data_IF_577458592432
#
_entry.id   IF_577458592432
#
_cell.length_a   1.000
_cell.length_b   1.000
_cell.length_c   1.000
_cell.angle_alpha   90.00
_cell.angle_beta   90.00
_cell.angle_gamma   90.00
#
_symmetry.space_group_name_H-M   'P 1'
#
loop_
_entity.id
_entity.type
_entity.pdbx_description
1 polymer ?
#
# COMPACT_ATOMS: atom_id res chain seq x y z
N UNK A 1 -4.43 -11.47 -5.64
CA UNK A 1 -5.55 -12.63 -5.97
C UNK A 1 -6.68 -12.51 -4.37
N UNK A 2 -5.97 -12.09 -3.37
CA UNK A 2 -6.85 -12.16 -2.37
C UNK A 2 -8.35 -10.42 -1.96
N UNK A 3 -7.44 -9.71 -2.74
CA UNK A 3 -8.15 -8.36 -2.57
C UNK A 3 -9.11 -8.25 -4.08
N UNK A 4 -8.96 -9.31 -4.77
CA UNK A 4 -10.17 -9.45 -5.99
C UNK A 4 -11.04 -10.45 -5.14
N UNK A 5 -10.59 -11.70 -4.41
CA UNK A 5 -11.24 -12.19 -3.73
C UNK A 5 -12.54 -11.20 -2.85
N UNK A 6 -11.98 -10.65 -2.31
CA UNK A 6 -12.69 -9.28 -1.21
C UNK A 6 -14.10 -8.80 -2.02
N UNK A 7 -13.62 -7.56 -3.28
CA UNK A 7 -14.36 -7.25 -3.94
C UNK A 7 -15.42 -8.39 -4.39
N UNK A 8 -15.05 -9.40 -4.94
CA UNK A 8 -16.10 -10.22 -6.04
C UNK A 8 -16.97 -10.43 -4.74
N UNK A 9 -16.92 -10.77 -3.44
CA UNK A 9 -17.60 -11.38 -2.26
C UNK A 9 -18.39 -10.24 -1.89
N UNK A 10 -17.86 -8.84 -2.33
CA UNK A 10 -18.69 -7.60 -2.24
C UNK A 10 -19.90 -7.44 -3.45
N UNK A 11 -20.33 -7.95 -4.34
CA UNK A 11 -20.74 -8.42 -5.82
C UNK A 11 -20.19 -6.74 -6.09
N UNK A 12 -19.07 -6.51 -6.52
CA UNK A 12 -18.22 -5.76 -7.46
C UNK A 12 -17.81 -6.16 -8.62
N UNK A 13 -18.30 -5.63 -9.81
CA UNK A 13 -17.28 -5.73 -10.88
C UNK A 13 -16.03 -5.14 -11.33
N UNK A 14 -15.23 -6.14 -11.46
CA UNK A 14 -13.86 -5.95 -11.29
C UNK A 14 -13.58 -5.48 -13.29
N UNK A 15 -12.86 -4.45 -13.33
CA UNK A 15 -12.51 -4.00 -14.80
C UNK A 15 -10.86 -4.16 -14.48
N UNK A 16 -10.50 -4.91 -15.58
CA UNK A 16 -8.88 -4.70 -15.09
C UNK A 16 -8.32 -3.35 -16.18
N UNK A 17 -7.26 -3.04 -15.57
CA UNK A 17 -7.11 -1.77 -16.31
C UNK A 17 -5.48 -2.33 -16.50
N UNK A 18 -4.91 -1.79 -17.93
CA UNK A 18 -3.54 -1.95 -18.52
C UNK A 18 -2.93 -1.79 -17.99
N UNK A 19 -1.34 -1.89 -17.67
CA UNK A 19 -0.29 -1.34 -17.18
C UNK A 19 0.42 -1.19 -17.68
N UNK A 20 1.35 0.35 -18.14
CA UNK A 20 2.60 0.66 -18.65
C UNK A 20 3.86 0.64 -17.92
N UNK A 21 4.32 1.74 -18.55
CA UNK A 21 6.43 1.78 -17.80
C UNK A 21 5.95 2.75 -16.69
N UNK A 22 5.05 3.45 -16.72
CA UNK A 22 4.38 4.78 -16.17
C UNK A 22 3.42 3.82 -14.65
N UNK A 23 2.65 2.88 -14.87
CA UNK A 23 1.53 2.12 -13.91
C UNK A 23 0.54 2.21 -14.32
N UNK A 24 -0.81 2.23 -13.87
CA UNK A 24 -1.90 1.75 -14.30
C UNK A 24 -2.24 3.05 -15.96
N UNK A 25 -3.00 2.23 -16.72
CA UNK A 25 -3.55 3.09 -18.13
C UNK A 25 -4.91 3.98 -17.87
N UNK A 26 -4.86 4.86 -17.36
CA UNK A 26 -6.55 5.46 -17.48
C UNK A 26 -6.74 5.81 -18.56
N UNK A 27 -8.51 5.54 -18.68
CA UNK A 27 -9.45 5.49 -19.27
C UNK A 27 -10.60 6.60 -18.72
N UNK A 28 -11.27 6.89 -19.93
CA UNK A 28 -12.73 7.57 -19.26
C UNK A 28 -14.09 6.87 -18.83
N UNK A 29 -13.61 5.45 -18.60
CA UNK A 29 -15.07 4.73 -18.19
C UNK A 29 -15.12 5.14 -16.70
N UNK A 30 -16.62 5.07 -16.11
CA UNK A 30 -16.54 5.34 -15.66
C UNK A 30 -16.10 4.19 -14.11
N UNK A 31 -15.62 4.55 -13.35
CA UNK A 31 -15.55 3.59 -12.05
C UNK A 31 -15.66 3.98 -10.50
N UNK A 32 -16.22 3.44 -10.07
CA UNK A 32 -16.53 3.70 -8.04
C UNK A 32 -14.97 3.74 -7.54
N UNK A 33 -14.00 2.89 -7.54
CA UNK A 33 -12.90 2.34 -6.87
C UNK A 33 -11.89 2.30 -7.75
N UNK A 34 -10.83 2.85 -7.66
CA UNK A 34 -9.27 2.32 -7.96
C UNK A 34 -8.61 1.42 -6.78
N UNK A 35 -8.37 0.59 -7.16
CA UNK A 35 -7.07 -0.21 -6.55
C UNK A 35 -6.46 -0.67 -6.83
N UNK A 36 -5.17 -0.04 -6.25
CA UNK A 36 -3.63 0.13 -7.19
C UNK A 36 -2.84 -0.21 -6.12
N UNK A 37 -1.85 -0.41 -6.80
CA UNK A 37 -0.23 -0.70 -5.70
C UNK A 37 0.68 0.06 -6.40
N UNK A 38 0.92 1.53 -5.92
CA UNK A 38 1.10 2.50 -6.76
C UNK A 38 3.51 2.20 -6.31
N UNK A 39 3.61 2.03 -5.51
CA UNK A 39 4.73 1.38 -4.48
C UNK A 39 5.81 0.74 -5.90
N UNK A 40 4.59 -0.83 -6.00
CA UNK A 40 5.33 -1.80 -6.79
C UNK A 40 4.51 -2.60 -7.54
N UNK A 41 4.03 -2.35 -8.79
CA UNK A 41 2.53 -2.92 -9.45
C UNK A 41 2.63 -4.52 -9.28
N UNK A 42 1.93 -5.47 -9.38
CA UNK A 42 2.27 -7.03 -8.94
C UNK A 42 1.49 -7.16 -10.67
N UNK A 43 2.04 -8.02 -11.20
CA UNK A 43 3.02 -8.72 -11.15
C UNK A 43 4.40 -8.40 -12.12
N UNK A 44 4.32 -6.84 -12.24
CA UNK A 44 4.97 -6.09 -13.11
C UNK A 44 6.49 -5.85 -12.60
N UNK A 45 6.17 -5.48 -11.02
CA UNK A 45 7.37 -4.33 -10.68
C UNK A 45 7.28 -3.36 -11.24
N UNK A 46 6.97 -2.64 -11.70
CA UNK A 46 6.63 -1.13 -12.13
C UNK A 46 6.39 -0.27 -11.12
N UNK A 47 6.68 1.00 -10.42
CA UNK A 47 6.58 2.27 -9.73
C UNK A 47 5.68 2.92 -10.37
N UNK A 48 4.59 3.47 -9.87
CA UNK A 48 3.60 4.43 -10.94
C UNK A 48 4.38 5.54 -10.54
N UNK A 49 4.91 6.49 -11.87
CA UNK A 49 5.15 7.66 -12.05
C UNK A 49 4.43 9.18 -11.44
N UNK A 50 5.42 9.74 -10.89
CA UNK A 50 4.78 10.93 -10.52
C UNK A 50 3.78 11.71 -11.51
N UNK A 51 4.01 11.63 -12.17
CA UNK A 51 2.55 12.25 -13.14
C UNK A 51 1.70 11.63 -13.15
N UNK A 52 1.94 10.16 -13.40
CA UNK A 52 0.74 9.09 -13.24
C UNK A 52 -0.72 9.36 -12.08
N UNK A 53 0.89 9.59 -10.92
CA UNK A 53 -0.11 9.78 -9.76
C UNK A 53 -0.56 11.08 -9.69
N UNK A 54 -0.25 11.92 -10.03
CA UNK A 54 -1.36 13.25 -10.16
C UNK A 54 -2.35 12.76 -10.93
N UNK A 55 -1.94 12.41 -12.58
CA UNK A 55 -3.29 12.00 -13.57
C UNK A 55 -4.53 11.18 -12.71
N UNK A 56 -3.74 10.27 -11.49
CA UNK A 56 -4.98 9.46 -11.08
C UNK A 56 -5.61 10.21 -10.16
N UNK A 57 -5.40 11.02 -9.23
CA UNK A 57 -5.75 11.83 -8.09
C UNK A 57 -7.04 12.70 -8.81
N UNK A 58 -6.71 13.40 -9.93
CA UNK A 58 -7.26 14.37 -10.57
C UNK A 58 -8.20 13.60 -11.65
N UNK A 59 -7.95 12.39 -11.63
CA UNK A 59 -8.98 11.59 -12.65
C UNK A 59 -10.20 11.24 -11.39
N UNK A 60 -9.01 10.51 -10.65
CA UNK A 60 -10.63 9.95 -8.98
C UNK A 60 -11.12 11.55 -9.40
N UNK A 61 -10.59 12.69 -8.54
CA UNK A 61 -11.84 13.95 -7.91
C UNK A 61 -12.66 14.24 -9.37
N UNK A 62 -12.22 14.11 -10.40
CA UNK A 62 -13.44 14.14 -11.71
C UNK A 62 -14.37 12.99 -12.06
N UNK A 63 -14.44 11.96 -11.67
CA UNK A 63 -15.15 11.03 -11.82
C UNK A 63 -15.76 10.74 -10.04
N UNK A 64 -15.81 11.23 -9.17
CA UNK A 64 -16.23 11.08 -7.69
C UNK A 64 -15.99 9.49 -7.48
N UNK A 65 -14.67 9.06 -7.94
CA UNK A 65 -14.00 8.08 -7.78
C UNK A 65 -13.00 7.89 -6.24
N UNK A 66 -12.94 6.51 -5.37
CA UNK A 66 -12.02 6.32 -4.70
C UNK A 66 -10.74 5.64 -4.81
N UNK A 67 -9.62 5.80 -4.53
CA UNK A 67 -8.64 5.26 -4.52
C UNK A 67 -8.18 4.54 -3.39
N UNK A 68 -8.37 2.78 -3.44
CA UNK A 68 -7.29 2.14 -2.52
C UNK A 68 -5.84 1.86 -2.78
N UNK A 69 -5.02 2.36 -1.89
CA UNK A 69 -3.84 1.95 -2.41
C UNK A 69 -3.28 1.50 -1.55
N UNK A 70 -2.93 0.24 -2.01
CA UNK A 70 -2.40 -1.07 -1.10
C UNK A 70 -0.78 -0.68 -1.50
N UNK A 71 -0.27 -0.01 -0.35
CA UNK A 71 1.74 0.03 -0.02
C UNK A 71 1.62 -1.22 0.73
N UNK A 72 1.92 -2.04 0.44
CA UNK A 72 2.06 -3.65 0.80
C UNK A 72 3.78 -3.91 0.65
N UNK A 73 4.74 -2.77 0.48
CA UNK A 73 6.38 -2.97 0.75
C UNK A 73 6.74 -1.49 0.44
N UNK A 74 5.91 -0.64 1.15
CA UNK A 74 6.54 0.71 1.05
C UNK A 74 8.17 0.28 1.49
N UNK A 75 8.59 -0.24 3.03
CA UNK A 75 9.48 -0.30 3.29
C UNK A 75 10.71 -1.31 2.72
N UNK A 76 10.08 -1.59 1.43
CA UNK A 76 11.54 -2.86 0.72
C UNK A 76 11.95 -1.85 -0.27
N UNK A 77 11.43 -0.26 -0.46
CA UNK A 77 12.23 0.20 -1.42
C UNK A 77 13.25 0.97 -1.21
N UNK A 78 14.25 0.65 -1.64
CA UNK A 78 15.61 0.75 -1.40
C UNK A 78 16.89 1.74 -2.27
N UNK A 79 15.70 2.37 -3.32
CA UNK A 79 15.86 3.49 -4.25
C UNK A 79 16.18 4.84 -3.21
N UNK A 80 17.40 5.67 -3.62
CA UNK A 80 17.68 7.06 -2.93
C UNK A 80 16.53 8.03 -2.96
N UNK A 81 15.45 8.11 -3.81
CA UNK A 81 14.93 8.75 -3.42
C UNK A 81 13.05 8.06 -3.44
N UNK A 82 12.46 7.16 -2.83
CA UNK A 82 11.33 6.86 -2.78
C UNK A 82 10.12 7.51 -2.88
N UNK A 83 9.20 7.74 -3.57
CA UNK A 83 7.92 8.31 -4.02
C UNK A 83 7.13 8.26 -2.70
N UNK A 84 6.43 9.49 -2.13
CA UNK A 84 5.58 9.84 -1.05
C UNK A 84 4.32 8.94 -1.77
N UNK A 85 3.50 8.15 -0.41
CA UNK A 85 2.25 7.68 -1.02
C UNK A 85 1.22 8.61 -1.71
N UNK A 86 0.38 7.88 -2.35
CA UNK A 86 -0.65 8.68 -3.29
C UNK A 86 -1.64 9.25 -1.96
N UNK A 87 -1.81 9.05 -0.82
CA UNK A 87 -2.33 9.47 0.19
C UNK A 87 -1.39 10.88 0.41
N UNK A 88 -0.68 10.57 1.06
CA UNK A 88 0.51 11.85 1.09
C UNK A 88 0.12 13.55 0.03
N UNK A 89 -0.27 13.20 -1.20
CA UNK A 89 -0.71 14.26 -2.46
C UNK A 89 -2.40 14.46 -2.14
N UNK A 90 -2.96 13.78 -1.84
CA UNK A 90 -4.53 13.94 -1.61
C UNK A 90 -5.17 14.95 -1.05
N UNK A 91 -5.68 15.83 -1.41
CA UNK A 91 -6.23 16.99 -0.86
C UNK A 91 -7.72 16.84 -1.33
N UNK A 92 -7.98 15.80 -1.80
CA UNK A 92 -9.73 15.69 -2.16
C UNK A 92 -10.12 14.58 -1.03
N UNK A 93 -9.64 13.91 -0.20
CA UNK A 93 -10.09 12.95 0.52
C UNK A 93 -10.23 11.06 0.18
N UNK A 94 -10.24 11.36 -0.64
CA UNK A 94 -10.56 10.34 -1.80
C UNK A 94 -9.65 9.14 -1.88
N UNK A 95 -8.47 9.15 -1.21
CA UNK A 95 -7.52 8.20 -1.14
C UNK A 95 -8.09 7.18 0.28
N UNK A 96 -8.25 5.97 0.02
CA UNK A 96 -7.78 5.02 1.00
C UNK A 96 -6.38 4.35 1.50
N UNK A 97 -5.43 4.71 2.29
CA UNK A 97 -3.99 4.13 2.36
C UNK A 97 -4.69 3.06 2.83
N UNK A 98 -3.71 1.41 2.93
CA UNK A 98 -3.51 0.46 3.42
C UNK A 98 -2.28 -0.04 3.32
N UNK A 99 -1.67 -0.43 4.37
CA UNK A 99 -0.47 -1.01 4.70
C UNK A 99 -0.33 -1.62 5.80
N UNK A 100 1.04 -2.87 5.68
CA UNK A 100 1.14 -3.62 6.41
C UNK A 100 2.55 -3.57 7.13
N UNK A 101 2.27 -3.95 7.99
CA UNK A 101 3.83 -4.11 9.05
C UNK A 101 4.77 -5.47 8.91
N UNK A 102 4.22 -6.43 8.32
CA UNK A 102 4.24 -7.81 8.44
C UNK A 102 5.59 -8.07 7.29
N UNK A 103 5.99 -7.66 6.44
CA UNK A 103 7.05 -7.66 5.64
C UNK A 103 8.04 -7.24 6.03
N UNK A 104 8.35 -5.71 6.82
CA UNK A 104 9.60 -5.40 7.62
C UNK A 104 9.78 -5.59 8.80
N UNK A 105 8.69 -6.00 9.69
CA UNK A 105 8.89 -6.81 10.74
C UNK A 105 8.95 -8.67 10.95
N UNK A 106 7.77 -8.45 10.87
CA UNK A 106 7.64 -10.23 10.34
C UNK A 106 6.40 -10.56 10.02
N UNK A 107 5.85 -11.29 9.50
CA UNK A 107 4.55 -11.81 8.81
C UNK A 107 4.01 -12.27 10.16
N UNK A 108 4.49 -12.88 11.09
CA UNK A 108 3.83 -13.49 12.82
C UNK A 108 3.30 -12.26 13.12
N UNK A 109 3.45 -10.95 13.04
CA UNK A 109 2.45 -9.77 13.83
C UNK A 109 1.07 -9.60 13.47
N UNK A 110 0.71 -9.86 12.41
CA UNK A 110 -0.86 -9.89 11.77
C UNK A 110 -1.12 -8.22 11.82
N UNK A 111 -0.03 -7.15 11.85
CA UNK A 111 -0.12 -5.85 11.94
C UNK A 111 -0.74 -5.24 10.68
N UNK A 112 -1.48 -4.55 10.33
CA UNK A 112 -1.68 -3.66 9.67
C UNK A 112 -2.40 -2.13 9.94
N UNK A 113 -2.22 -1.07 9.14
CA UNK A 113 -3.11 -0.09 9.39
C UNK A 113 -3.45 0.48 7.90
N UNK A 114 -4.36 1.60 8.50
CA UNK A 114 -5.55 2.41 7.81
C UNK A 114 -5.34 3.80 7.90
N UNK A 115 -5.41 4.66 6.73
CA UNK A 115 -5.54 6.10 6.80
C UNK A 115 -6.51 6.59 5.66
N UNK A 116 -7.50 6.84 6.15
CA UNK A 116 -8.65 7.27 5.49
C UNK A 116 -9.50 8.70 6.17
N UNK A 117 -10.17 8.92 5.67
CA UNK A 117 -11.70 9.98 5.68
C UNK A 117 -11.70 9.45 7.63
N UNK A 118 -11.81 10.22 8.38
CA UNK A 118 -12.23 10.41 9.97
C UNK A 118 -13.55 9.19 9.88
N UNK A 119 -14.82 9.69 9.11
CA UNK A 119 -16.19 9.03 9.47
C UNK A 119 -15.98 7.62 8.76
N UNK A 120 -15.05 7.30 7.17
CA UNK A 120 -14.82 5.94 7.23
C UNK A 120 -13.75 5.55 7.83
N UNK A 121 -13.18 5.73 8.98
CA UNK A 121 -12.43 4.98 9.84
C UNK A 121 -13.42 4.65 10.97
N UNK A 122 -14.73 5.82 11.42
CA UNK A 122 -14.93 5.19 12.22
C UNK A 122 -16.14 3.82 11.92
N UNK A 123 -16.83 3.70 11.05
CA UNK A 123 -17.45 3.01 10.45
C UNK A 123 -16.52 1.62 10.11
N UNK A 124 -15.63 2.14 9.32
CA UNK A 124 -14.37 0.65 9.30
C UNK A 124 -14.40 -0.17 10.92
N UNK A 125 -14.68 0.79 12.26
CA UNK A 125 -14.40 0.77 13.60
C UNK A 125 -15.10 -0.21 13.80
N UNK A 126 -16.28 0.50 13.70
CA UNK A 126 -17.64 -0.39 13.79
C UNK A 126 -17.96 -1.78 13.19
N UNK A 127 -17.80 -1.84 12.00
CA UNK A 127 -17.83 -3.07 11.22
C UNK A 127 -16.64 -3.99 11.51
N UNK A 128 -15.38 -3.67 12.11
CA UNK A 128 -14.48 -4.81 12.81
C UNK A 128 -14.76 -4.90 14.35
N UNK A 129 -15.39 -4.14 14.90
CA UNK A 129 -16.45 -5.09 15.71
C UNK A 129 -17.03 -5.87 15.92
N UNK A 130 -18.31 -5.78 14.85
CA UNK A 130 -18.84 -6.71 14.94
C UNK A 130 -18.15 -8.22 14.56
N UNK A 131 -17.22 -8.07 13.60
CA UNK A 131 -16.22 -9.07 13.29
C UNK A 131 -15.90 -9.99 14.08
N UNK A 132 -14.85 -8.76 15.07
CA UNK A 132 -14.03 -9.48 15.39
C UNK A 132 -13.25 -9.29 17.25
N UNK A 133 -14.65 -8.32 17.45
CA UNK A 133 -15.06 -7.59 18.98
C UNK A 133 -13.90 -6.85 18.83
N UNK A 134 -12.58 -7.24 19.58
CA UNK A 134 -11.62 -6.28 19.98
C UNK A 134 -10.37 -6.73 19.17
N UNK A 135 -9.06 -6.26 18.34
CA UNK A 135 -7.83 -6.03 18.22
C UNK A 135 -7.30 -7.33 19.46
N UNK A 136 -6.44 -7.59 18.75
CA UNK A 136 -5.43 -8.25 20.23
C UNK A 136 -4.36 -7.10 20.22
N UNK A 137 -4.88 -6.71 21.92
CA UNK A 137 -4.20 -5.46 22.42
C UNK A 137 -2.72 -5.78 22.82
N UNK A 138 -2.28 -6.89 22.86
CA UNK A 138 -0.92 -7.15 23.45
C UNK A 138 -0.23 -6.64 22.36
N UNK A 139 -0.28 -7.00 20.94
CA UNK A 139 0.18 -6.81 19.83
C UNK A 139 0.65 -5.37 19.49
N UNK A 140 -0.71 -4.98 19.50
CA UNK A 140 -0.55 -3.23 19.48
C UNK A 140 0.22 -2.34 20.77
N UNK A 141 0.01 -2.63 21.75
CA UNK A 141 0.98 -2.29 22.74
C UNK A 141 2.83 -2.19 22.90
N UNK A 142 2.83 -3.46 22.43
CA UNK A 142 4.26 -3.84 22.05
C UNK A 142 4.57 -3.04 20.62
N UNK A 143 3.80 -3.20 19.59
CA UNK A 143 4.33 -2.17 18.63
C UNK A 143 4.25 -0.75 19.07
N UNK A 144 3.14 -0.18 19.45
CA UNK A 144 3.47 1.43 20.16
C UNK A 144 4.50 1.49 20.97
N UNK A 145 4.71 0.55 21.26
CA UNK A 145 6.27 0.75 22.64
C UNK A 145 7.36 0.78 21.63
N UNK A 146 7.78 -0.22 20.52
CA UNK A 146 8.88 -0.45 19.74
C UNK A 146 9.03 0.80 18.57
N UNK A 147 7.58 1.60 18.54
CA UNK A 147 7.57 2.85 17.92
C UNK A 147 8.02 4.10 18.42
N UNK A 148 7.54 4.03 19.50
CA UNK A 148 7.59 5.33 20.43
C UNK A 148 9.26 5.22 21.33
N UNK A 149 10.08 4.20 21.18
CA UNK A 149 11.17 3.97 21.23
C UNK A 149 12.14 3.97 20.15
N UNK A 150 12.18 4.48 19.02
CA UNK A 150 12.93 4.63 17.83
C UNK A 150 13.47 3.17 17.58
N UNK A 151 13.04 1.83 17.89
CA UNK A 151 13.27 0.92 17.03
C UNK A 151 13.11 0.45 16.13
N UNK A 152 11.74 0.91 15.62
CA UNK A 152 11.12 0.39 14.22
C UNK A 152 12.07 1.44 13.62
N UNK A 153 12.50 2.44 14.08
CA UNK A 153 13.58 3.56 12.36
C UNK A 153 14.97 2.83 12.39
N UNK A 154 15.29 2.09 13.32
CA UNK A 154 16.72 1.40 13.64
C UNK A 154 16.39 0.19 12.94
N UNK A 155 15.74 -0.69 12.91
CA UNK A 155 14.94 -1.50 12.17
C UNK A 155 15.19 -1.44 10.37
N UNK A 156 14.48 -0.75 10.56
CA UNK A 156 14.47 -0.37 9.42
C UNK A 156 15.26 -0.29 8.47
N UNK A 157 16.49 0.92 9.28
CA UNK A 157 17.91 1.14 8.32
C UNK A 157 19.17 -0.23 8.02
N UNK A 158 19.10 -0.99 9.19
CA UNK A 158 19.62 -2.35 8.69
C UNK A 158 18.75 -3.00 7.88
N UNK A 159 17.44 -2.86 7.93
CA UNK A 159 17.22 -3.89 7.07
C UNK A 159 16.92 -3.39 5.39
N UNK A 160 17.09 -2.44 5.55
CA UNK A 160 17.92 -1.49 4.13
C UNK A 160 18.89 -2.16 3.39
N UNK A 161 19.94 -1.54 4.36
CA UNK A 161 21.25 -2.13 4.04
C UNK A 161 21.38 -3.31 3.82
N UNK A 162 20.91 -4.41 5.00
CA UNK A 162 21.12 -5.73 4.83
C UNK A 162 20.38 -6.07 3.02
N UNK A 163 18.88 -5.47 2.54
CA UNK A 163 18.60 -6.13 1.45
C UNK A 163 19.06 -5.28 0.25
N UNK A 164 19.89 -4.02 0.66
CA UNK A 164 20.67 -3.40 -0.50
C UNK A 164 21.68 -4.43 -0.64
N UNK A 165 22.19 -4.85 0.33
CA UNK A 165 23.79 -5.79 -0.18
C UNK A 165 23.04 -7.37 -0.80
N UNK A 166 21.89 -7.95 -0.41
CA UNK A 166 21.32 -9.07 -1.18
C UNK A 166 21.25 -9.09 -2.71
N UNK A 167 20.19 -7.52 -2.70
CA UNK A 167 20.13 -7.13 -4.50
C UNK A 167 21.51 -7.07 -4.84
N UNK A 168 22.95 -6.50 -4.14
CA UNK A 168 23.46 -6.66 -5.29
C UNK A 168 24.60 -8.03 -5.69
N UNK A 169 24.61 -8.66 -4.74
CA UNK A 169 25.24 -10.52 -4.88
C UNK A 169 24.07 -10.52 -5.64
N UNK A 170 22.58 -10.89 -5.66
CA UNK A 170 22.04 -11.38 -6.63
C UNK A 170 21.99 -10.67 -7.91
N UNK A 171 22.01 -9.32 -8.09
CA UNK A 171 22.86 -8.53 -9.07
C UNK A 171 23.52 -9.48 -10.45
N UNK A 172 24.84 -9.08 -8.91
CA UNK A 172 25.77 -9.68 -10.01
C UNK A 172 26.07 -10.95 -10.15
N UNK A 173 25.46 -12.08 -9.69
CA UNK A 173 25.26 -13.40 -10.13
C UNK A 173 24.57 -13.75 -10.99
N UNK A 174 23.02 -12.94 -11.57
CA UNK A 174 22.90 -13.03 -12.57
C UNK A 174 23.20 -12.42 -14.01
N UNK A 175 24.32 -11.66 -13.75
CA UNK A 175 25.19 -10.79 -14.92
C UNK A 175 26.41 -12.14 -15.13
N UNK A 176 26.80 -13.10 -14.44
CA UNK A 176 27.49 -14.00 -14.51
C UNK A 176 27.12 -14.94 -15.50
N UNK A 177 25.80 -15.54 -15.87
CA UNK A 177 25.11 -16.42 -16.79
C UNK A 177 24.42 -15.53 -17.72
#
# INVERSE_FOLDING_TARGET
>A
REAINTFLLADADIVPHPVDEEGIVLDDAPCDYYYVTPGHQVPTGVAMSQVRRGQLLEHAARHDAVIVEDDYDSESNFTLNPLPALKASDRSGRVIYVSSLSKALSPGLRLGFMVADPDLIDEARALRRLIYRHPPTNIQYQMAHFLAQGHYETHLRRYHFDSAQRWERLNNALHRY
#
